data_IF_742357258888
#
_entry.id   IF_742357258888
#
_cell.length_a   1.000
_cell.length_b   1.000
_cell.length_c   1.000
_cell.angle_alpha   90.00
_cell.angle_beta   90.00
_cell.angle_gamma   90.00
#
_symmetry.space_group_name_H-M   'P 1'
#
loop_
_entity.id
_entity.type
_entity.pdbx_description
1 polymer ?
#
# COMPACT_ATOMS: atom_id res chain seq x y z
N UNK A 1 -25.26 -7.52 -0.77
CA UNK A 1 -23.68 -8.60 -0.80
C UNK A 1 -22.42 -7.30 -1.06
N UNK A 2 -22.83 -5.88 -1.10
CA UNK A 2 -21.40 -5.69 -1.12
C UNK A 2 -20.53 -4.95 0.42
N UNK A 3 -21.54 -5.16 1.43
CA UNK A 3 -21.68 -4.80 2.96
C UNK A 3 -20.87 -6.37 3.57
N UNK A 4 -21.15 -6.90 3.38
CA UNK A 4 -20.43 -8.72 3.22
C UNK A 4 -19.14 -8.77 2.27
N UNK A 5 -18.77 -8.27 1.50
CA UNK A 5 -17.73 -8.04 0.84
C UNK A 5 -16.76 -6.77 1.26
N UNK A 6 -17.52 -6.36 1.72
CA UNK A 6 -16.25 -4.73 2.44
C UNK A 6 -15.72 -5.64 3.91
N UNK A 7 -16.37 -6.26 4.66
CA UNK A 7 -16.26 -7.18 5.95
C UNK A 7 -15.34 -7.66 5.41
N UNK A 8 -15.17 -8.92 4.70
CA UNK A 8 -13.74 -9.73 4.30
C UNK A 8 -13.03 -8.95 3.52
N UNK A 9 -12.93 -7.41 2.79
CA UNK A 9 -12.13 -7.03 2.20
C UNK A 9 -10.97 -6.38 3.99
N UNK A 10 -11.76 -5.85 4.31
CA UNK A 10 -11.16 -5.62 5.90
C UNK A 10 -10.67 -6.63 6.34
N UNK A 11 -11.30 -7.70 6.88
CA UNK A 11 -10.48 -8.32 7.55
C UNK A 11 -9.61 -9.44 6.88
N UNK A 12 -9.07 -9.71 6.00
CA UNK A 12 -8.38 -10.22 5.05
C UNK A 12 -7.18 -8.92 4.67
N UNK A 13 -7.10 -7.86 4.95
CA UNK A 13 -6.62 -6.37 4.74
C UNK A 13 -5.82 -6.45 3.58
N UNK A 14 -7.02 -7.01 2.13
CA UNK A 14 -6.43 -6.75 0.89
C UNK A 14 -6.41 -5.31 0.03
N UNK A 15 -5.67 -4.75 -0.19
CA UNK A 15 -5.60 -3.46 -0.44
C UNK A 15 -6.88 -3.34 -1.76
N UNK A 16 -6.33 -4.52 -2.56
CA UNK A 16 -6.47 -4.63 -4.59
C UNK A 16 -8.62 -4.73 -4.34
N UNK A 17 -9.07 -6.02 -3.58
CA UNK A 17 -10.03 -5.89 -2.59
C UNK A 17 -11.40 -4.81 -2.49
N UNK A 18 -10.68 -4.06 -1.33
CA UNK A 18 -11.21 -2.73 -1.27
C UNK A 18 -11.37 -1.88 -2.56
N UNK A 19 -10.40 -1.73 -3.35
CA UNK A 19 -10.39 -0.92 -4.39
C UNK A 19 -11.15 -1.19 -5.65
N UNK A 20 -11.44 -2.64 -5.53
CA UNK A 20 -12.40 -3.06 -6.17
C UNK A 20 -13.95 -2.63 -6.07
N UNK A 21 -14.11 -2.56 -4.74
CA UNK A 21 -15.72 -2.39 -4.00
C UNK A 21 -15.70 -0.81 -4.27
N UNK A 22 -14.67 0.43 -4.39
CA UNK A 22 -14.78 1.51 -4.81
C UNK A 22 -15.24 1.68 -6.01
N UNK A 23 -15.18 0.83 -7.05
CA UNK A 23 -15.85 0.68 -8.25
C UNK A 23 -17.09 0.72 -8.88
N UNK A 24 -17.95 -0.25 -7.46
CA UNK A 24 -19.02 -0.95 -7.47
C UNK A 24 -19.88 0.07 -6.64
N UNK A 25 -21.51 0.38 -7.28
CA UNK A 25 -22.18 1.23 -6.35
C UNK A 25 -22.83 0.58 -5.18
N UNK A 26 -23.13 0.90 -3.97
CA UNK A 26 -23.54 -0.17 -2.74
C UNK A 26 -24.95 0.21 -3.29
N UNK A 27 -25.57 -1.27 -3.17
CA UNK A 27 -26.90 -1.21 -3.10
C UNK A 27 -27.49 -1.30 -1.28
N UNK A 28 -27.47 -0.15 -0.57
CA UNK A 28 -27.67 0.07 1.29
C UNK A 28 -29.08 -0.23 1.25
N UNK A 29 -30.47 -0.40 1.65
CA UNK A 29 -31.46 -0.73 1.47
C UNK A 29 -32.41 -0.07 2.94
N UNK A 30 -31.26 -0.10 4.53
CA UNK A 30 -32.11 0.14 5.36
C UNK A 30 -30.66 1.14 6.50
N UNK A 31 -31.66 2.15 6.94
CA UNK A 31 -30.95 2.98 8.14
C UNK A 31 -29.08 2.08 8.49
N UNK A 32 -29.77 0.96 9.12
CA UNK A 32 -28.56 0.30 9.88
C UNK A 32 -27.63 -0.08 8.81
N UNK A 33 -28.17 -0.40 7.86
CA UNK A 33 -26.60 -1.27 6.57
C UNK A 33 -25.74 0.00 6.31
N UNK A 34 -26.31 1.55 6.09
CA UNK A 34 -25.89 2.63 5.88
C UNK A 34 -25.12 3.32 6.86
N UNK A 35 -25.28 2.73 8.52
CA UNK A 35 -24.91 3.15 9.46
C UNK A 35 -23.50 2.36 9.86
N UNK A 36 -23.66 0.94 9.68
CA UNK A 36 -22.57 -0.57 9.47
C UNK A 36 -21.64 0.20 8.25
N UNK A 37 -22.06 0.48 7.10
CA UNK A 37 -21.06 0.62 5.91
C UNK A 37 -20.06 2.16 6.36
N UNK A 38 -20.83 2.84 6.76
CA UNK A 38 -19.92 4.41 7.59
C UNK A 38 -19.05 3.62 8.23
N UNK A 39 -19.38 2.96 9.76
CA UNK A 39 -18.17 2.68 10.36
C UNK A 39 -16.95 1.60 9.98
N UNK A 40 -17.79 0.58 8.72
CA UNK A 40 -16.43 -0.17 7.98
C UNK A 40 -15.88 0.54 7.18
N UNK A 41 -16.06 1.60 6.53
CA UNK A 41 -15.35 2.35 5.64
C UNK A 41 -14.40 3.41 6.32
N UNK A 42 -14.81 3.61 7.69
CA UNK A 42 -13.75 4.60 8.73
C UNK A 42 -12.74 3.71 8.93
N UNK A 43 -12.62 2.39 9.18
CA UNK A 43 -12.24 1.32 9.57
C UNK A 43 -11.11 1.13 8.21
N UNK A 44 -11.61 0.94 7.10
CA UNK A 44 -11.09 0.65 5.94
C UNK A 44 -10.11 2.07 5.59
N UNK A 45 -10.51 2.75 5.88
CA UNK A 45 -9.87 4.03 5.90
C UNK A 45 -8.44 4.47 6.72
N UNK A 46 -8.99 3.73 8.15
CA UNK A 46 -7.50 3.88 8.79
C UNK A 46 -6.75 2.52 8.65
N UNK A 47 -6.74 1.78 8.63
CA UNK A 47 -6.28 0.48 7.80
C UNK A 47 -5.02 0.37 6.82
N UNK A 48 -5.90 1.46 5.53
CA UNK A 48 -5.29 1.39 4.48
C UNK A 48 -4.09 3.23 4.76
N UNK A 49 -4.44 3.62 5.61
CA UNK A 49 -3.56 4.51 5.94
C UNK A 49 -2.63 4.10 6.88
N UNK A 50 -2.23 2.90 7.69
CA UNK A 50 -1.59 2.25 8.62
C UNK A 50 -0.65 1.50 7.52
N UNK A 51 -1.04 0.83 7.01
CA UNK A 51 -0.74 0.07 5.33
C UNK A 51 0.08 0.67 4.78
N UNK A 52 -0.39 2.26 4.22
CA UNK A 52 0.65 3.21 3.62
C UNK A 52 1.75 3.56 4.43
N UNK A 53 1.73 3.59 5.69
CA UNK A 53 3.19 4.44 6.64
C UNK A 53 3.84 3.42 6.46
N UNK A 54 3.37 2.21 6.72
CA UNK A 54 4.18 1.01 6.89
C UNK A 54 5.42 0.66 5.38
N UNK A 55 4.45 0.69 4.60
CA UNK A 55 4.99 0.38 3.40
C UNK A 55 6.25 1.47 3.05
N UNK A 56 5.38 2.98 3.61
CA UNK A 56 6.78 4.37 3.02
C UNK A 56 7.74 3.93 4.34
N UNK A 57 7.54 3.52 5.25
CA UNK A 57 8.94 3.59 6.29
C UNK A 57 9.87 2.17 5.58
N UNK A 58 9.14 1.37 5.26
CA UNK A 58 9.96 0.05 4.06
C UNK A 58 10.82 0.29 3.16
N UNK A 59 10.25 1.35 2.39
CA UNK A 59 10.53 1.74 1.43
C UNK A 59 12.00 2.61 1.32
N UNK A 60 11.89 3.63 2.76
CA UNK A 60 12.77 4.67 3.20
C UNK A 60 13.70 3.66 3.42
N UNK A 61 13.57 2.49 4.37
CA UNK A 61 14.89 1.81 4.75
C UNK A 61 15.74 1.39 3.83
N UNK A 62 14.64 0.31 2.72
CA UNK A 62 15.24 0.30 1.12
C UNK A 62 16.08 0.92 0.29
N UNK A 63 15.66 2.46 0.73
CA UNK A 63 16.46 3.10 -0.22
C UNK A 63 17.72 3.48 0.32
N UNK A 64 17.95 3.51 2.21
CA UNK A 64 19.24 3.57 2.70
C UNK A 64 19.91 3.00 2.52
N UNK A 65 19.31 1.58 2.23
CA UNK A 65 20.24 0.07 1.87
C UNK A 65 20.80 0.58 0.54
N UNK A 66 19.99 0.52 -0.26
CA UNK A 66 21.00 0.94 -1.57
C UNK A 66 21.32 1.68 -1.74
N UNK A 67 21.70 3.25 -1.46
CA UNK A 67 22.46 4.16 -1.09
C UNK A 67 23.84 3.69 -0.62
N UNK A 68 23.83 2.93 0.73
CA UNK A 68 25.09 2.52 1.19
C UNK A 68 25.75 1.81 0.31
N UNK A 69 24.79 0.62 0.14
CA UNK A 69 25.76 -0.20 -1.14
C UNK A 69 26.23 0.12 -2.40
N UNK A 70 25.49 1.85 -3.16
CA UNK A 70 26.51 2.65 -4.17
C UNK A 70 28.00 2.98 -3.67
N UNK A 71 27.49 3.84 -2.24
CA UNK A 71 28.51 4.41 -1.55
C UNK A 71 29.46 3.43 -1.91
N UNK A 72 29.45 2.16 -1.34
CA UNK A 72 30.70 1.46 -1.19
C UNK A 72 31.02 0.45 -2.74
N UNK A 73 30.35 0.69 -3.69
CA UNK A 73 30.78 0.24 -5.15
C UNK A 73 31.94 1.05 -5.38
N UNK A 74 33.10 0.48 -4.83
CA UNK A 74 34.70 1.26 -5.95
C UNK A 74 33.98 1.38 -7.11
N UNK A 75 34.02 2.68 -7.58
CA UNK A 75 33.99 3.12 -8.96
C UNK A 75 35.55 2.54 -9.49
N UNK A 76 35.29 1.36 -10.46
CA UNK A 76 36.26 0.92 -11.23
C UNK A 76 36.41 2.06 -12.46
N UNK A 77 37.49 3.34 -12.03
CA UNK A 77 37.50 4.11 -13.31
C UNK A 77 38.25 3.47 -13.98
N UNK A 78 37.54 2.82 -15.24
CA UNK A 78 38.01 2.19 -16.42
C UNK A 78 38.74 3.30 -17.12
N UNK A 79 40.06 3.78 -16.43
CA UNK A 79 41.04 4.80 -17.37
C UNK A 79 42.11 3.68 -17.49
N UNK A 80 41.94 2.77 -18.16
CA UNK A 80 43.43 2.16 -19.11
C UNK A 80 43.96 3.34 -20.35
N UNK A 81 44.05 4.05 -19.96
CA UNK A 81 45.25 5.13 -20.79
C UNK A 81 46.23 4.64 -20.90
N UNK A 82 45.86 3.69 -21.79
CA UNK A 82 47.34 2.89 -22.66
C UNK A 82 47.54 3.59 -23.78
N UNK A 83 48.04 4.58 -23.96
CA UNK A 83 48.60 5.11 -24.89
C UNK A 83 49.82 4.62 -25.71
N UNK A 84 50.01 4.12 -27.02
CA UNK A 84 51.04 3.52 -27.20
C UNK A 84 52.06 4.69 -28.08
#
# INVERSE_FOLDING_TARGET
MWLTKLKIAIVEKNPNALSKLLSDVPQLENQKEIEEALFLLREATALMKNLKEETQASMRQMKKNLDFLRSTEISSSKKLDIKS
#
